data_IF_073917877475
#
_entry.id   IF_073917877475
#
_cell.length_a   1.000
_cell.length_b   1.000
_cell.length_c   1.000
_cell.angle_alpha   90.00
_cell.angle_beta   90.00
_cell.angle_gamma   90.00
#
_symmetry.space_group_name_H-M   'P 1'
#
loop_
_entity.id
_entity.type
_entity.pdbx_description
1 polymer ?
#
# COMPACT_ATOMS: atom_id res chain seq x y z
N UNK A 1 -23.88 42.76 -44.49
CA UNK A 1 -22.89 41.66 -43.25
C UNK A 1 -22.15 42.23 -43.12
N UNK A 2 -21.54 42.63 -41.86
CA UNK A 2 -21.37 41.97 -40.37
C UNK A 2 -21.16 42.95 -39.67
N UNK A 3 -21.86 43.33 -38.30
CA UNK A 3 -21.26 43.98 -37.59
C UNK A 3 -20.94 43.36 -36.23
N UNK A 4 -19.51 44.28 -35.39
CA UNK A 4 -20.23 43.87 -33.94
C UNK A 4 -20.35 45.13 -33.00
N UNK A 5 -21.30 44.95 -32.20
CA UNK A 5 -20.87 45.32 -30.72
C UNK A 5 -20.68 46.70 -30.02
N UNK A 6 -21.57 47.46 -29.53
CA UNK A 6 -22.02 47.61 -28.61
C UNK A 6 -20.92 47.87 -27.08
N UNK A 7 -21.23 49.10 -26.38
CA UNK A 7 -22.00 49.90 -25.84
C UNK A 7 -21.35 49.50 -24.26
N UNK A 8 -20.41 50.40 -23.72
CA UNK A 8 -20.75 51.48 -22.53
C UNK A 8 -20.50 50.95 -20.76
N UNK A 9 -20.06 51.54 -19.97
CA UNK A 9 -20.12 52.85 -19.86
C UNK A 9 -19.10 52.93 -18.25
N UNK A 10 -18.12 53.56 -18.27
CA UNK A 10 -17.43 54.15 -16.90
C UNK A 10 -17.86 54.60 -15.68
N UNK A 11 -18.14 54.53 -14.70
CA UNK A 11 -18.69 55.29 -13.58
C UNK A 11 -17.32 55.78 -12.92
N UNK A 12 -17.22 57.04 -12.60
CA UNK A 12 -16.30 57.25 -11.59
C UNK A 12 -16.82 57.63 -10.20
N UNK A 13 -16.07 57.22 -8.71
CA UNK A 13 -16.15 58.31 -7.89
C UNK A 13 -14.97 58.07 -7.04
N UNK A 14 -14.27 59.01 -7.06
CA UNK A 14 -13.78 59.96 -5.70
C UNK A 14 -13.54 58.63 -4.27
N UNK A 15 -12.16 58.83 -4.12
CA UNK A 15 -11.45 58.58 -2.52
C UNK A 15 -11.03 57.76 -1.85
N UNK A 16 -9.83 57.14 -1.46
CA UNK A 16 -9.00 57.69 -0.41
C UNK A 16 -7.57 57.23 -0.65
N UNK A 17 -6.91 58.20 -0.84
CA UNK A 17 -5.44 58.05 -0.87
C UNK A 17 -5.02 57.07 0.61
N UNK A 18 -4.50 55.87 0.33
CA UNK A 18 -3.53 54.88 1.20
C UNK A 18 -2.63 54.08 0.47
N UNK A 19 -1.44 54.68 0.26
CA UNK A 19 -0.37 54.27 -0.08
C UNK A 19 0.33 53.52 0.86
N UNK A 20 -0.20 51.84 0.94
CA UNK A 20 0.02 51.38 1.58
C UNK A 20 1.33 50.57 1.10
N UNK A 21 2.66 51.05 1.08
CA UNK A 21 3.63 50.50 0.14
C UNK A 21 3.79 49.32 0.56
N UNK A 22 4.38 48.28 -0.75
CA UNK A 22 4.22 46.79 -0.72
C UNK A 22 5.62 46.44 0.60
N UNK A 23 5.99 47.12 1.59
CA UNK A 23 7.75 47.49 2.10
C UNK A 23 7.15 47.58 3.39
N UNK A 24 6.11 47.97 3.78
CA UNK A 24 5.57 48.26 5.14
C UNK A 24 6.36 47.47 6.12
N UNK A 25 6.87 47.79 7.26
CA UNK A 25 8.07 47.24 8.06
C UNK A 25 6.85 46.27 9.25
N UNK A 26 5.83 46.91 9.06
CA UNK A 26 4.60 45.95 10.23
C UNK A 26 4.38 45.08 9.58
N UNK A 27 4.22 44.32 7.60
CA UNK A 27 3.92 43.63 7.43
C UNK A 27 5.17 42.37 7.18
N UNK A 28 6.29 42.43 7.32
CA UNK A 28 7.75 42.13 7.56
C UNK A 28 7.12 41.49 9.01
N UNK A 29 7.09 42.35 9.67
CA UNK A 29 7.16 41.67 11.32
C UNK A 29 5.77 40.45 11.46
N UNK A 30 4.34 40.56 10.97
CA UNK A 30 3.20 39.71 10.49
C UNK A 30 3.73 38.60 10.02
N UNK A 31 4.60 38.80 8.98
CA UNK A 31 4.76 37.45 8.41
C UNK A 31 5.93 36.62 8.63
N UNK A 32 7.18 37.23 9.89
CA UNK A 32 7.79 36.56 11.08
C UNK A 32 7.56 35.96 11.90
N UNK A 33 6.25 36.20 12.10
CA UNK A 33 5.86 35.39 13.34
C UNK A 33 4.78 34.42 13.30
N UNK A 34 4.28 34.63 12.03
CA UNK A 34 3.34 33.25 11.52
C UNK A 34 4.28 31.93 10.85
N UNK A 35 5.45 32.72 10.67
CA UNK A 35 6.73 31.56 10.01
C UNK A 35 6.80 30.85 11.58
N UNK A 36 7.25 31.73 12.67
CA UNK A 36 7.71 31.38 13.86
C UNK A 36 6.64 30.41 14.53
N UNK A 37 5.23 30.47 14.48
CA UNK A 37 4.19 29.43 14.90
C UNK A 37 4.16 28.34 14.20
N UNK A 38 4.63 28.64 13.12
CA UNK A 38 4.45 27.04 12.47
C UNK A 38 5.34 26.47 12.72
N UNK A 39 6.50 26.99 13.05
CA UNK A 39 7.84 26.04 13.62
C UNK A 39 8.19 25.68 14.66
N UNK A 40 7.28 25.88 15.98
CA UNK A 40 7.20 25.25 17.40
C UNK A 40 6.32 24.05 17.38
N UNK A 41 5.07 23.69 16.86
CA UNK A 41 4.71 22.61 16.62
C UNK A 41 4.79 21.35 16.29
N UNK A 42 6.10 20.97 16.66
CA UNK A 42 6.79 19.70 16.69
C UNK A 42 5.75 18.88 18.25
N UNK A 43 4.87 18.43 17.77
CA UNK A 43 4.23 17.47 19.14
C UNK A 43 5.31 16.21 19.04
N UNK A 44 5.11 16.40 20.87
CA UNK A 44 6.18 15.62 21.22
C UNK A 44 5.28 13.97 20.18
N UNK A 45 6.93 12.93 20.05
CA UNK A 45 6.77 12.27 19.25
C UNK A 45 6.54 11.56 20.29
N UNK A 46 5.53 11.04 20.76
CA UNK A 46 5.20 9.59 21.61
C UNK A 46 6.30 8.51 21.46
N UNK A 47 7.04 8.32 22.14
CA UNK A 47 8.32 7.36 21.93
C UNK A 47 7.36 6.03 22.16
N UNK A 48 6.71 5.92 21.05
CA UNK A 48 5.86 4.32 21.22
C UNK A 48 6.78 3.01 21.20
N UNK A 49 6.62 2.12 22.36
CA UNK A 49 7.56 1.23 22.06
C UNK A 49 8.13 0.35 20.51
N UNK A 50 9.52 0.72 20.78
CA UNK A 50 10.33 -0.14 19.55
C UNK A 50 11.02 -1.28 20.49
N UNK A 51 10.18 -2.18 20.54
CA UNK A 51 11.34 -3.76 20.50
C UNK A 51 11.42 -3.89 19.41
N UNK A 52 12.67 -4.91 19.59
CA UNK A 52 13.59 -5.48 18.43
C UNK A 52 12.90 -6.64 18.25
N UNK A 53 12.64 -7.00 17.52
CA UNK A 53 11.95 -8.45 16.88
C UNK A 53 12.57 -8.91 15.89
N UNK A 54 12.48 -10.65 15.86
CA UNK A 54 13.51 -10.90 15.02
C UNK A 54 12.83 -11.78 13.89
N UNK A 55 13.51 -11.84 13.01
CA UNK A 55 12.25 -12.87 11.21
C UNK A 55 11.92 -13.65 11.64
N UNK A 56 12.25 -14.53 12.56
CA UNK A 56 11.57 -16.18 12.95
C UNK A 56 9.90 -15.37 13.16
N UNK A 57 9.97 -14.48 14.19
CA UNK A 57 8.97 -14.44 14.90
C UNK A 57 7.85 -13.67 13.95
N UNK A 58 8.43 -12.59 13.32
CA UNK A 58 7.79 -11.82 12.29
C UNK A 58 7.27 -12.77 10.63
N UNK A 59 7.81 -13.95 10.99
CA UNK A 59 7.18 -15.01 9.67
C UNK A 59 6.43 -15.82 10.56
N UNK A 60 6.56 -16.14 11.81
CA UNK A 60 5.22 -16.71 12.79
C UNK A 60 3.91 -16.03 12.93
N UNK A 61 3.99 -14.48 12.70
CA UNK A 61 3.11 -14.14 12.87
C UNK A 61 2.25 -13.44 11.38
N UNK A 62 2.89 -13.43 10.41
CA UNK A 62 2.76 -13.35 9.47
C UNK A 62 1.65 -14.80 8.63
N UNK A 63 2.13 -15.88 8.74
CA UNK A 63 1.59 -17.28 9.02
C UNK A 63 0.11 -17.51 9.51
N UNK A 64 0.36 -16.86 10.75
CA UNK A 64 -0.81 -16.84 11.55
C UNK A 64 -1.70 -16.13 11.60
N UNK A 65 -1.40 -14.77 10.79
CA UNK A 65 -2.71 -13.83 10.18
C UNK A 65 -3.15 -14.60 8.71
N UNK A 66 -2.18 -14.92 8.34
CA UNK A 66 -3.00 -15.79 6.30
C UNK A 66 -3.49 -16.77 6.81
N UNK A 67 -3.26 -17.73 8.12
CA UNK A 67 -4.44 -18.67 8.36
C UNK A 67 -5.70 -17.81 9.08
N UNK A 68 -5.41 -17.32 9.66
CA UNK A 68 -6.93 -16.16 10.17
C UNK A 68 -7.66 -15.69 9.27
N UNK A 69 -6.69 -15.55 7.84
CA UNK A 69 -7.61 -14.70 6.71
C UNK A 69 -8.15 -16.40 5.93
N UNK A 70 -7.65 -17.14 6.14
CA UNK A 70 -8.05 -18.68 5.77
C UNK A 70 -9.52 -18.70 6.20
N UNK A 71 -9.32 -18.52 7.89
CA UNK A 71 -10.42 -18.93 8.81
C UNK A 71 -12.11 -17.85 8.40
N UNK A 72 -11.44 -17.07 8.20
CA UNK A 72 -12.27 -15.69 7.68
C UNK A 72 -13.31 -15.75 6.55
N UNK A 73 -12.24 -16.61 5.45
CA UNK A 73 -12.69 -16.50 3.92
C UNK A 73 -12.39 -16.07 2.89
N UNK A 74 -11.36 -15.14 3.58
CA UNK A 74 -10.69 -14.22 2.72
C UNK A 74 -9.56 -14.87 1.99
N UNK A 75 -9.70 -15.43 1.43
CA UNK A 75 -8.73 -16.49 -0.32
C UNK A 75 -7.84 -15.81 -0.36
N UNK A 76 -8.43 -14.25 -0.94
CA UNK A 76 -7.46 -13.97 -2.00
C UNK A 76 -6.56 -12.97 -1.44
N UNK A 77 -6.26 -12.59 -0.40
CA UNK A 77 -5.27 -11.82 0.75
C UNK A 77 -4.47 -13.43 1.35
N UNK A 78 -5.05 -14.32 1.90
CA UNK A 78 -4.49 -15.21 2.60
C UNK A 78 -3.18 -15.55 1.06
N UNK A 79 -3.74 -15.78 0.09
CA UNK A 79 -3.46 -16.57 -1.18
C UNK A 79 -1.87 -15.63 -1.63
N UNK A 80 -2.36 -14.30 -1.15
CA UNK A 80 -1.39 -13.58 -1.47
C UNK A 80 -0.45 -13.44 -0.59
N UNK A 81 -0.56 -13.48 0.78
CA UNK A 81 0.63 -13.68 1.49
C UNK A 81 1.35 -14.83 1.42
N UNK A 82 1.48 -15.91 0.89
CA UNK A 82 1.69 -17.16 0.59
C UNK A 82 2.48 -17.32 -0.85
N UNK A 83 2.31 -16.53 -1.16
CA UNK A 83 3.29 -16.73 -2.84
C UNK A 83 4.53 -16.42 -2.91
N UNK A 84 5.17 -15.70 -1.73
CA UNK A 84 6.78 -15.54 -0.96
C UNK A 84 6.92 -15.35 0.26
N UNK A 85 7.89 -15.60 0.77
CA UNK A 85 8.35 -15.35 2.15
C UNK A 85 9.03 -13.74 2.65
N UNK A 86 7.96 -12.94 3.17
CA UNK A 86 8.96 -11.81 3.14
C UNK A 86 10.01 -11.76 3.66
N UNK A 87 10.96 -10.42 3.73
CA UNK A 87 12.54 -10.81 4.09
C UNK A 87 11.89 -9.90 5.11
N UNK A 88 13.09 -9.60 6.38
CA UNK A 88 12.84 -8.52 7.42
C UNK A 88 14.74 -7.63 7.32
N UNK A 89 14.52 -6.65 6.78
CA UNK A 89 15.67 -5.53 7.13
C UNK A 89 15.37 -4.60 8.20
N UNK A 90 15.95 -4.74 9.12
CA UNK A 90 15.88 -3.78 10.37
C UNK A 90 14.57 -4.09 10.46
N UNK A 91 13.72 -3.38 10.74
CA UNK A 91 12.28 -2.80 10.90
C UNK A 91 11.34 -2.55 9.71
N UNK A 92 11.97 -3.08 8.27
CA UNK A 92 11.64 -3.05 6.82
C UNK A 92 11.09 -4.40 6.34
N UNK A 93 9.93 -4.83 6.18
CA UNK A 93 9.53 -5.54 5.78
C UNK A 93 9.58 -5.64 4.42
N UNK A 94 10.24 -6.39 3.85
CA UNK A 94 10.16 -6.26 2.44
C UNK A 94 9.54 -7.51 1.60
N UNK A 95 8.38 -7.33 0.78
CA UNK A 95 7.69 -8.11 0.34
C UNK A 95 7.66 -8.40 -1.43
N UNK A 96 7.61 -9.42 -2.04
CA UNK A 96 7.84 -9.21 -3.42
C UNK A 96 6.37 -9.83 -3.93
N UNK A 97 6.03 -9.73 -4.78
CA UNK A 97 4.49 -9.86 -5.35
C UNK A 97 4.71 -10.24 -7.07
N UNK A 98 3.99 -10.95 -7.36
CA UNK A 98 3.91 -11.59 -9.05
C UNK A 98 4.03 -10.10 -10.43
N UNK A 99 3.19 -9.67 -9.69
CA UNK A 99 2.59 -8.90 -10.88
C UNK A 99 2.27 -7.29 -10.50
N UNK A 100 2.17 -6.09 -10.74
CA UNK A 100 1.00 -4.85 -10.18
C UNK A 100 -0.47 -5.13 -9.88
N UNK A 101 -1.01 -6.29 -10.50
CA UNK A 101 -2.15 -6.55 -9.66
C UNK A 101 -1.84 -6.93 -8.35
N UNK A 102 -1.29 -8.20 -8.38
CA UNK A 102 -1.32 -8.71 -7.33
C UNK A 102 -1.04 -7.39 -5.62
N UNK A 103 -0.14 -6.68 -6.25
CA UNK A 103 0.37 -5.40 -5.23
C UNK A 103 -0.76 -4.36 -4.80
N UNK A 104 -1.80 -3.95 -5.93
CA UNK A 104 -2.64 -2.95 -6.01
C UNK A 104 -3.75 -4.15 -4.99
N UNK A 105 -4.23 -5.11 -4.78
CA UNK A 105 -4.97 -5.68 -3.83
C UNK A 105 -4.15 -6.10 -2.50
N UNK A 106 -2.86 -6.64 -2.38
CA UNK A 106 -2.75 -6.41 -1.02
C UNK A 106 -2.35 -5.14 -0.39
N UNK A 107 -1.92 -4.12 -1.29
CA UNK A 107 -1.71 -2.43 -0.33
C UNK A 107 -3.05 -2.10 0.01
N UNK A 108 -4.55 -2.50 -0.70
CA UNK A 108 -5.38 -2.54 -0.03
C UNK A 108 -6.04 -2.96 1.33
N UNK A 109 -5.20 -4.46 1.74
CA UNK A 109 -5.16 -5.10 3.08
C UNK A 109 -4.19 -4.61 3.73
N UNK A 110 -2.79 -4.55 3.32
CA UNK A 110 -1.62 -4.19 3.96
C UNK A 110 -2.23 -3.28 4.92
N UNK A 111 -3.19 -2.16 5.45
CA UNK A 111 -3.16 -1.34 6.87
C UNK A 111 -3.84 -2.48 7.35
N UNK A 112 -4.52 -3.38 7.74
CA UNK A 112 -4.73 -4.15 8.65
C UNK A 112 -4.19 -5.11 9.01
N UNK A 113 -3.20 -5.87 7.90
CA UNK A 113 -1.90 -6.48 8.15
C UNK A 113 -0.78 -6.06 9.13
N UNK A 114 -0.05 -4.84 8.89
CA UNK A 114 0.37 -3.61 9.89
C UNK A 114 -0.48 -3.64 11.32
N UNK A 115 -1.55 -3.23 11.15
CA UNK A 115 -2.12 -3.10 12.32
C UNK A 115 -1.72 -4.60 13.22
N UNK A 116 -2.19 -5.48 12.65
CA UNK A 116 -1.89 -6.86 13.31
C UNK A 116 -0.15 -7.25 13.67
N UNK A 117 0.50 -7.29 12.97
CA UNK A 117 2.17 -7.37 12.86
C UNK A 117 2.62 -6.48 14.31
N UNK A 118 2.21 -4.74 14.38
CA UNK A 118 2.62 -4.16 15.02
C UNK A 118 1.73 -4.30 16.52
N UNK A 119 0.65 -4.73 17.10
CA UNK A 119 0.16 -5.39 18.19
C UNK A 119 0.86 -6.80 18.23
N UNK A 120 0.90 -7.18 17.48
CA UNK A 120 1.67 -8.49 18.12
C UNK A 120 3.34 -8.42 18.07
N UNK A 121 4.19 -7.96 17.60
CA UNK A 121 5.25 -7.65 17.27
C UNK A 121 5.78 -6.82 18.54
N UNK A 122 4.94 -5.80 18.83
CA UNK A 122 5.05 -4.69 20.29
C UNK A 122 6.20 -3.66 19.47
N UNK A 123 6.46 -3.10 17.97
CA UNK A 123 6.78 -2.61 17.33
C UNK A 123 6.14 -1.67 16.42
N UNK A 124 5.92 -0.44 16.74
CA UNK A 124 5.40 0.58 15.69
C UNK A 124 6.09 1.41 14.61
N UNK A 125 7.70 0.85 14.41
CA UNK A 125 8.20 1.30 13.42
C UNK A 125 8.09 0.30 12.01
N UNK A 126 7.86 -0.81 12.05
CA UNK A 126 7.24 -1.78 11.33
C UNK A 126 6.81 -0.86 9.75
N UNK A 127 7.03 -1.25 8.62
CA UNK A 127 7.00 -1.10 7.41
C UNK A 127 6.79 -2.32 6.77
N UNK A 128 5.93 -2.07 5.61
CA UNK A 128 6.03 -3.65 4.48
C UNK A 128 5.99 -2.27 3.53
N UNK A 129 7.23 -2.80 2.74
CA UNK A 129 7.31 -2.58 1.22
C UNK A 129 7.25 -3.32 0.43
N UNK A 130 6.66 -3.19 -0.62
CA UNK A 130 5.91 -4.02 -2.03
C UNK A 130 6.53 -4.24 -2.94
N UNK A 131 7.37 -4.77 -3.58
CA UNK A 131 8.28 -4.38 -4.85
C UNK A 131 6.92 -6.21 -5.87
N UNK A 132 7.69 -5.57 -7.81
CA UNK A 132 7.09 -6.51 -7.90
C UNK A 132 8.25 -7.22 -8.64
N UNK A 133 7.97 -8.45 -8.65
CA UNK A 133 8.93 -9.50 -9.20
C UNK A 133 8.46 -10.44 -9.95
N UNK A 134 8.63 -10.56 -11.18
CA UNK A 134 8.13 -11.59 -12.30
C UNK A 134 8.79 -12.60 -12.15
N UNK A 135 10.14 -13.07 -11.32
CA UNK A 135 10.48 -14.03 -10.93
C UNK A 135 9.62 -15.26 -10.07
N UNK A 136 9.12 -14.45 -9.33
CA UNK A 136 8.23 -14.94 -8.45
C UNK A 136 7.30 -15.86 -8.78
N UNK A 137 6.71 -15.36 -9.92
CA UNK A 137 5.32 -16.00 -11.04
C UNK A 137 5.82 -17.34 -11.33
N UNK A 138 7.64 -17.29 -11.46
CA UNK A 138 7.96 -19.05 -12.05
C UNK A 138 7.95 -19.63 -11.42
N UNK A 139 8.30 -19.28 -9.55
CA UNK A 139 8.26 -20.55 -8.82
C UNK A 139 7.24 -21.10 -8.19
N UNK A 140 5.76 -20.17 -8.41
CA UNK A 140 4.61 -20.94 -8.43
C UNK A 140 4.07 -21.31 -9.46
N UNK A 141 4.67 -21.21 -10.46
CA UNK A 141 3.72 -21.62 -12.05
C UNK A 141 3.47 -23.10 -11.58
N UNK A 142 2.15 -23.66 -11.34
CA UNK A 142 2.04 -25.28 -11.19
C UNK A 142 1.97 -25.33 -12.86
N UNK A 143 3.17 -26.49 -12.96
CA UNK A 143 3.05 -27.06 -14.18
C UNK A 143 2.18 -27.75 -14.68
N UNK A 144 1.71 -27.96 -15.86
CA UNK A 144 0.67 -28.54 -16.61
C UNK A 144 0.58 -30.09 -15.36
N UNK A 145 1.27 -30.50 -15.00
CA UNK A 145 1.66 -31.87 -14.49
C UNK A 145 1.44 -31.91 -12.71
N UNK A 146 1.33 -30.40 -12.37
CA UNK A 146 1.05 -30.33 -11.08
C UNK A 146 -0.27 -30.08 -10.82
N UNK A 147 -0.80 -29.38 -11.84
CA UNK A 147 -2.45 -29.33 -12.15
C UNK A 147 -2.91 -30.58 -12.12
N UNK A 148 -2.81 -31.35 -13.46
CA UNK A 148 -3.29 -33.17 -14.25
C UNK A 148 -3.47 -33.56 -12.33
N UNK A 149 -1.91 -33.79 -11.01
CA UNK A 149 -1.32 -34.25 -10.06
C UNK A 149 -2.59 -33.67 -8.86
N UNK A 150 -2.87 -32.70 -8.99
CA UNK A 150 -3.57 -31.84 -7.50
C UNK A 150 -5.21 -32.05 -8.09
N UNK A 151 -5.53 -32.55 -9.62
CA UNK A 151 -6.44 -32.99 -9.91
C UNK A 151 -7.38 -34.14 -9.75
N UNK A 152 -5.96 -34.50 -10.07
CA UNK A 152 -6.11 -36.61 -9.62
C UNK A 152 -6.11 -37.25 -8.45
N UNK A 153 -5.91 -36.34 -7.54
CA UNK A 153 -5.64 -36.43 -5.80
C UNK A 153 -7.46 -35.95 -5.29
N UNK A 154 -8.27 -34.92 -6.09
CA UNK A 154 -9.30 -34.73 -5.96
C UNK A 154 -10.41 -35.89 -6.57
N UNK A 155 -10.05 -36.06 -8.29
CA UNK A 155 -10.88 -37.21 -8.66
C UNK A 155 -9.95 -38.46 -8.85
N UNK A 156 -9.91 -39.66 -8.46
CA UNK A 156 -8.95 -40.40 -9.11
C UNK A 156 -9.52 -41.34 -10.12
N UNK A 157 -10.82 -40.77 -10.75
CA UNK A 157 -11.35 -40.88 -11.99
C UNK A 157 -10.61 -40.41 -13.58
N UNK A 158 -10.00 -39.15 -12.94
CA UNK A 158 -9.22 -38.33 -13.89
C UNK A 158 -8.14 -39.12 -14.58
N UNK A 159 -7.82 -40.15 -13.82
CA UNK A 159 -6.31 -41.37 -14.52
C UNK A 159 -7.68 -42.03 -16.08
N UNK A 160 -8.91 -42.55 -15.59
CA UNK A 160 -9.42 -43.35 -16.07
C UNK A 160 -10.11 -42.57 -17.53
N UNK A 161 -10.25 -40.77 -17.10
CA UNK A 161 -10.89 -40.25 -18.23
C UNK A 161 -10.13 -40.33 -19.14
N UNK A 162 -8.34 -39.35 -18.65
CA UNK A 162 -7.31 -39.50 -19.41
C UNK A 162 -7.32 -40.78 -20.58
N UNK A 163 -7.26 -42.02 -19.62
CA UNK A 163 -6.70 -43.38 -20.69
C UNK A 163 -8.36 -43.25 -21.39
N UNK A 164 -9.17 -43.25 -21.36
CA UNK A 164 -10.67 -43.57 -22.08
C UNK A 164 -10.42 -42.31 -23.09
N UNK A 165 -9.97 -41.45 -23.41
CA UNK A 165 -9.82 -40.23 -24.30
C UNK A 165 -8.78 -40.40 -25.02
N UNK A 166 -7.62 -41.01 -24.94
CA UNK A 166 -6.37 -40.81 -25.32
C UNK A 166 -5.83 -38.98 -25.25
N UNK A 167 -5.75 -38.59 -24.39
CA UNK A 167 -5.72 -37.49 -24.41
C UNK A 167 -3.64 -37.01 -24.66
N UNK A 168 -3.53 -37.80 -25.01
CA UNK A 168 -1.63 -38.00 -24.85
C UNK A 168 -1.49 -36.45 -26.23
N UNK A 169 -0.70 -35.50 -26.33
CA UNK A 169 -0.30 -34.78 -26.73
C UNK A 169 0.89 -34.41 -26.50
#
# INVERSE_FOLDING_TARGET
MVTPTQSTHSVTTVGLETKISALSLSSIRAKKELLEVQKSTVKPTEELPTEAFTETQMLEFWFKYAQRLNDKGQMIMESLLRISDPKLEGTIIHYELPNEGSKIDFERAKPELLGYLRGHLHNHNITIEVTVNEKVRTKNAYTPQDRYNRLKEINPHLDLLRRTFDLDL
#
